data_IF_970199058821
#
_entry.id   IF_970199058821
#
_cell.length_a   1.000
_cell.length_b   1.000
_cell.length_c   1.000
_cell.angle_alpha   90.00
_cell.angle_beta   90.00
_cell.angle_gamma   90.00
#
_symmetry.space_group_name_H-M   'P 1'
#
loop_
_entity.id
_entity.type
_entity.pdbx_description
1 polymer ?
#
# COMPACT_ATOMS: atom_id res chain seq x y z
N UNK A 1 -10.25 16.34 -14.27
CA UNK A 1 -9.25 16.26 -13.00
C UNK A 1 -7.65 15.13 -13.92
N UNK A 2 -6.91 15.95 -14.60
CA UNK A 2 -5.39 15.02 -15.38
C UNK A 2 -5.81 13.92 -14.43
N UNK A 3 -5.62 13.30 -13.24
CA UNK A 3 -5.49 12.07 -12.66
C UNK A 3 -7.28 11.40 -12.80
N UNK A 4 -6.93 10.14 -13.26
CA UNK A 4 -8.14 9.41 -12.55
C UNK A 4 -8.18 8.56 -11.96
N UNK A 5 -8.66 8.97 -10.77
CA UNK A 5 -8.97 8.04 -9.67
C UNK A 5 -9.61 6.97 -9.57
N UNK A 6 -9.98 6.53 -10.40
CA UNK A 6 -11.02 5.44 -10.50
C UNK A 6 -10.25 4.10 -11.07
N UNK A 7 -9.26 4.48 -12.00
CA UNK A 7 -8.32 3.53 -12.87
C UNK A 7 -6.90 3.19 -11.72
N UNK A 8 -6.71 4.10 -10.61
CA UNK A 8 -5.82 4.04 -9.67
C UNK A 8 -6.22 3.14 -8.47
N UNK A 9 -7.81 3.66 -8.36
CA UNK A 9 -8.52 2.84 -7.38
C UNK A 9 -8.40 1.33 -7.58
N UNK A 10 -8.87 1.11 -8.92
CA UNK A 10 -9.29 -0.30 -9.38
C UNK A 10 -7.33 -0.99 -9.49
N UNK A 11 -6.54 -0.36 -9.55
CA UNK A 11 -5.06 -1.08 -9.58
C UNK A 11 -4.83 -1.27 -8.01
N UNK A 12 -5.03 -0.16 -7.16
CA UNK A 12 -4.80 -0.59 -5.63
C UNK A 12 -5.63 -1.48 -5.65
N UNK A 13 -6.63 -2.10 -5.30
CA UNK A 13 -7.74 -2.71 -5.39
C UNK A 13 -7.39 -4.40 -5.62
N UNK A 14 -7.04 -4.07 -6.71
CA UNK A 14 -6.39 -5.67 -7.47
C UNK A 14 -4.99 -6.02 -6.74
N UNK A 15 -4.06 -4.93 -6.96
CA UNK A 15 -3.00 -5.41 -6.21
C UNK A 15 -3.23 -5.86 -4.44
N UNK A 16 -4.38 -5.34 -3.77
CA UNK A 16 -4.87 -5.98 -2.80
C UNK A 16 -5.43 -7.09 -2.67
N UNK A 17 -5.81 -7.57 -4.06
CA UNK A 17 -6.54 -8.99 -4.06
C UNK A 17 -5.43 -9.87 -4.24
N UNK A 18 -4.10 -9.45 -5.06
CA UNK A 18 -3.58 -10.55 -5.17
C UNK A 18 -2.57 -10.60 -3.74
N UNK A 19 -2.16 -9.67 -3.09
CA UNK A 19 -1.69 -9.85 -2.01
C UNK A 19 -2.67 -10.78 -1.07
N UNK A 20 -4.14 -10.60 -0.97
CA UNK A 20 -4.62 -11.83 -0.24
C UNK A 20 -4.64 -13.18 -0.33
N UNK A 21 -4.98 -13.17 -2.24
CA UNK A 21 -4.41 -14.35 -2.68
C UNK A 21 -3.04 -15.17 -2.03
N UNK A 22 -2.26 -14.40 -2.40
CA UNK A 22 -0.94 -14.53 -1.86
C UNK A 22 -0.62 -15.19 -0.35
N UNK A 23 -1.49 -14.72 0.72
CA UNK A 23 -1.43 -14.48 2.14
C UNK A 23 -2.27 -15.58 2.16
N UNK A 24 -3.00 -16.14 1.46
CA UNK A 24 -3.87 -17.84 1.38
C UNK A 24 -3.47 -18.61 1.36
N UNK A 25 -1.90 -18.49 0.19
CA UNK A 25 -0.91 -19.73 0.11
C UNK A 25 -0.15 -19.50 0.88
N UNK A 26 0.21 -18.87 1.72
CA UNK A 26 1.02 -18.61 2.72
C UNK A 26 0.35 -19.39 3.64
N UNK A 27 -0.33 -19.23 4.49
CA UNK A 27 -1.19 -19.91 5.66
C UNK A 27 -1.47 -21.53 5.04
N UNK A 28 -1.62 -21.38 3.80
CA UNK A 28 -1.80 -22.93 3.41
C UNK A 28 -0.73 -23.63 3.33
N UNK A 29 0.93 -22.80 3.36
CA UNK A 29 1.90 -23.59 3.61
C UNK A 29 2.17 -23.91 4.94
N UNK A 30 2.11 -22.90 5.98
CA UNK A 30 1.60 -23.47 7.57
C UNK A 30 1.04 -24.76 7.68
N UNK A 31 -0.73 -24.55 7.07
CA UNK A 31 -1.19 -25.85 7.40
C UNK A 31 -0.65 -27.50 7.15
N UNK A 32 0.13 -27.02 5.59
CA UNK A 32 0.69 -27.85 5.85
C UNK A 32 2.46 -28.59 5.60
N UNK A 33 3.10 -27.83 7.30
CA UNK A 33 3.69 -28.21 7.83
C UNK A 33 4.96 -27.53 6.33
N UNK A 34 5.02 -26.46 5.50
CA UNK A 34 6.03 -26.40 4.38
C UNK A 34 7.37 -25.57 5.20
N UNK A 35 8.00 -25.64 4.85
CA UNK A 35 9.41 -25.62 5.65
C UNK A 35 9.70 -24.27 5.67
N UNK A 36 10.22 -23.79 7.17
CA UNK A 36 9.95 -22.49 7.98
C UNK A 36 10.44 -21.32 6.96
N UNK A 37 11.63 -21.51 6.32
CA UNK A 37 12.35 -20.53 5.04
C UNK A 37 11.59 -20.07 4.00
N UNK A 38 10.92 -21.14 3.71
CA UNK A 38 10.04 -21.70 2.57
C UNK A 38 8.63 -20.65 2.89
N UNK A 39 8.44 -20.32 4.07
CA UNK A 39 7.12 -19.73 4.56
C UNK A 39 8.01 -17.81 4.69
N UNK A 40 9.24 -17.93 5.38
CA UNK A 40 9.57 -16.61 5.48
C UNK A 40 9.62 -16.12 4.15
N UNK A 41 10.22 -16.82 3.17
CA UNK A 41 10.69 -15.89 2.11
C UNK A 41 8.94 -15.89 1.38
N UNK A 42 8.07 -15.90 1.70
CA UNK A 42 6.89 -16.31 0.99
C UNK A 42 6.12 -15.09 1.77
N UNK A 43 6.20 -14.84 3.53
CA UNK A 43 5.88 -13.73 3.85
C UNK A 43 6.72 -12.40 3.55
N UNK A 44 7.68 -12.15 3.35
CA UNK A 44 8.78 -11.00 3.10
C UNK A 44 7.85 -10.86 1.32
N UNK A 45 7.95 -11.55 0.48
CA UNK A 45 7.22 -10.88 -0.49
C UNK A 45 5.51 -10.91 -0.48
N UNK A 46 4.96 -11.05 0.50
CA UNK A 46 3.30 -10.53 0.75
C UNK A 46 3.77 -8.87 1.65
N UNK A 47 4.54 -8.74 2.20
CA UNK A 47 5.13 -7.15 3.17
C UNK A 47 5.96 -6.94 1.92
N UNK A 48 6.92 -6.83 0.78
CA UNK A 48 6.66 -6.01 -0.06
C UNK A 48 6.04 -5.46 -1.07
N UNK A 49 4.82 -6.58 -1.29
CA UNK A 49 3.71 -6.09 -2.40
C UNK A 49 2.97 -5.26 -1.41
N UNK A 50 2.32 -5.35 -0.11
CA UNK A 50 1.58 -4.53 0.71
C UNK A 50 2.42 -2.80 0.52
N UNK A 51 3.84 -3.01 0.75
CA UNK A 51 4.70 -1.64 0.55
C UNK A 51 4.49 -0.86 -0.52
N UNK A 52 4.75 -1.70 -1.68
CA UNK A 52 4.52 -1.12 -3.03
C UNK A 52 2.99 -0.60 -3.46
N UNK A 53 2.02 -1.55 -2.41
CA UNK A 53 0.76 -1.06 -2.85
C UNK A 53 0.61 0.35 -1.75
N UNK A 54 0.90 0.27 -0.32
CA UNK A 54 1.22 1.38 -0.28
C UNK A 54 2.02 2.82 -0.86
N UNK A 55 2.79 2.70 -1.34
CA UNK A 55 3.64 3.61 -1.78
C UNK A 55 2.45 4.43 -3.06
N UNK A 56 1.71 3.42 -3.95
CA UNK A 56 1.37 3.90 -5.17
C UNK A 56 -0.01 4.42 -4.20
N UNK A 57 -0.43 4.24 -3.29
CA UNK A 57 -1.58 4.77 -2.59
C UNK A 57 -1.10 6.32 -2.13
N UNK A 58 0.06 6.57 -1.76
CA UNK A 58 0.64 7.22 -1.01
C UNK A 58 0.56 8.45 -1.81
N UNK A 59 1.31 7.81 -3.61
CA UNK A 59 1.70 8.60 -4.53
C UNK A 59 0.34 9.38 -5.40
N UNK A 60 -0.91 8.38 -5.14
CA UNK A 60 -2.26 8.78 -5.45
C UNK A 60 -2.44 9.97 -4.76
N UNK A 61 -2.45 9.73 -3.55
CA UNK A 61 -3.00 10.78 -2.50
C UNK A 61 -2.37 11.95 -2.66
N UNK A 62 -0.64 11.96 -2.89
CA UNK A 62 0.06 13.41 -2.95
C UNK A 62 -0.57 13.58 -4.42
N UNK A 63 -0.48 13.46 -5.77
CA UNK A 63 -1.06 13.95 -6.84
C UNK A 63 -2.56 14.32 -6.89
N UNK A 64 -3.17 14.08 -5.69
CA UNK A 64 -4.90 14.43 -6.49
C UNK A 64 -5.27 14.95 -4.82
N UNK A 65 -5.34 14.65 -3.63
CA UNK A 65 -6.22 15.10 -2.30
C UNK A 65 -4.88 15.82 -1.63
N UNK A 66 -3.41 15.57 -1.99
CA UNK A 66 -2.79 16.86 -0.83
C UNK A 66 -2.55 18.27 -1.90
N UNK A 67 -2.85 17.71 -3.39
CA UNK A 67 -2.63 19.18 -4.17
C UNK A 67 -4.21 19.98 -4.17
N UNK A 68 -4.62 19.63 -4.07
CA UNK A 68 -6.61 20.32 -3.60
C UNK A 68 -6.16 20.76 -2.43
N UNK A 69 -6.10 19.94 -1.59
CA UNK A 69 -6.10 20.54 0.14
C UNK A 69 -5.03 21.65 0.10
N UNK A 70 -3.91 21.83 -0.99
CA UNK A 70 -2.99 22.84 -1.10
C UNK A 70 -3.50 24.31 -1.43
N UNK A 71 -4.07 23.68 -2.65
CA UNK A 71 -5.15 24.61 -3.45
C UNK A 71 -6.30 25.26 -2.90
N UNK A 72 -6.61 24.67 -1.58
CA UNK A 72 -7.67 25.17 -0.73
C UNK A 72 -7.06 26.32 0.28
N UNK A 73 -5.78 26.39 0.59
CA UNK A 73 -5.15 26.90 1.39
C UNK A 73 -5.22 25.77 2.96
N UNK A 74 -5.24 24.53 2.43
CA UNK A 74 -5.22 23.33 3.63
C UNK A 74 -3.79 22.74 3.50
N UNK A 75 -2.83 23.18 3.44
CA UNK A 75 -1.55 22.85 3.24
C UNK A 75 -0.97 22.13 4.38
N UNK A 76 -1.29 22.90 5.62
CA UNK A 76 -0.39 22.17 6.57
C UNK A 76 -1.29 21.25 7.22
N UNK A 77 -2.41 20.99 7.21
CA UNK A 77 -2.73 19.69 7.53
C UNK A 77 -2.85 18.13 7.01
N UNK A 78 -2.84 18.44 5.34
CA UNK A 78 -2.31 17.60 4.22
C UNK A 78 -0.62 17.28 4.92
N UNK A 79 -0.17 17.95 4.52
CA UNK A 79 1.49 18.02 5.09
C UNK A 79 1.33 17.51 6.46
N UNK A 80 0.98 17.57 7.67
CA UNK A 80 1.69 17.04 8.70
C UNK A 80 0.71 15.24 8.71
N UNK A 81 -0.29 14.98 7.83
CA UNK A 81 -1.03 14.20 7.74
C UNK A 81 0.27 13.26 7.10
N UNK A 82 0.64 13.49 5.91
CA UNK A 82 1.77 12.68 5.37
C UNK A 82 2.82 12.46 5.90
N UNK A 83 3.32 13.71 7.05
CA UNK A 83 4.60 13.29 7.64
C UNK A 83 4.33 12.29 8.75
N UNK A 84 3.22 12.12 9.32
CA UNK A 84 2.51 11.11 9.83
C UNK A 84 2.89 9.67 9.20
N UNK A 85 2.23 9.62 8.18
CA UNK A 85 2.28 8.42 7.41
C UNK A 85 4.40 7.86 6.69
N UNK A 86 4.68 9.26 6.71
CA UNK A 86 6.32 8.93 6.35
C UNK A 86 6.96 7.87 8.00
N UNK A 87 6.92 9.06 8.68
CA UNK A 87 7.43 8.66 10.00
C UNK A 87 7.09 6.88 10.62
N UNK A 88 5.96 6.61 10.36
CA UNK A 88 5.47 5.60 10.44
C UNK A 88 6.29 4.11 9.68
N UNK A 89 6.68 4.81 8.23
CA UNK A 89 7.35 3.52 7.10
C UNK A 89 8.71 3.64 7.20
N UNK A 90 9.45 4.73 8.11
CA UNK A 90 10.80 4.80 8.26
C UNK A 90 11.37 3.58 9.94
N UNK A 91 10.25 2.61 10.31
CA UNK A 91 10.05 1.68 11.09
C UNK A 91 10.18 0.44 10.31
#
# INVERSE_FOLDING_TARGET
>A
MAYRPKDTHERITHRLKIARGHLDKVIKMMEDDAYCIDVMHQVQAVESGLKETGNLLLENHLKSCVADDISKGKADESIEEIMQVFKRSLR
#
